data_IF_975930252883
#
_entry.id   IF_975930252883
#
_cell.length_a   1.000
_cell.length_b   1.000
_cell.length_c   1.000
_cell.angle_alpha   90.00
_cell.angle_beta   90.00
_cell.angle_gamma   90.00
#
_symmetry.space_group_name_H-M   'P 1'
#
loop_
_entity.id
_entity.type
_entity.pdbx_description
1 polymer ?
#
# COMPACT_ATOMS: atom_id res chain seq x y z
N UNK A 1 10.74 -4.16 -21.44
CA UNK A 1 11.08 -2.75 -20.96
C UNK A 1 10.37 -2.26 -19.51
N UNK A 2 11.18 -2.85 -18.86
CA UNK A 2 11.60 -1.86 -17.09
C UNK A 2 12.12 -1.08 -17.30
N UNK A 3 11.90 -0.09 -17.01
CA UNK A 3 13.13 1.27 -16.87
C UNK A 3 13.45 0.63 -15.22
N UNK A 4 14.60 -0.22 -15.41
CA UNK A 4 15.45 0.10 -14.09
C UNK A 4 15.20 1.63 -13.81
N UNK A 5 14.84 1.94 -12.80
CA UNK A 5 15.55 3.53 -12.31
C UNK A 5 16.95 3.11 -11.46
N UNK A 6 18.00 3.69 -12.37
CA UNK A 6 19.61 3.71 -11.64
C UNK A 6 19.59 4.10 -10.33
N UNK A 7 19.85 4.27 -9.26
CA UNK A 7 19.95 4.34 -7.98
C UNK A 7 20.32 5.93 -8.20
N UNK A 8 19.03 6.70 -7.29
CA UNK A 8 19.21 8.08 -7.76
C UNK A 8 17.93 8.70 -8.53
N UNK A 9 17.71 8.34 -9.77
CA UNK A 9 16.27 8.33 -10.45
C UNK A 9 15.65 8.88 -9.39
N UNK A 10 14.34 9.71 -9.20
CA UNK A 10 13.21 9.60 -8.60
C UNK A 10 12.56 8.66 -9.04
N UNK A 11 11.47 8.37 -8.23
CA UNK A 11 10.69 7.45 -8.55
C UNK A 11 9.22 8.15 -9.13
N UNK A 12 9.53 7.23 -10.64
CA UNK A 12 8.43 7.70 -11.51
C UNK A 12 6.77 7.46 -11.23
N UNK A 13 6.21 8.32 -11.78
CA UNK A 13 4.35 7.94 -11.92
C UNK A 13 3.49 8.54 -11.09
N UNK A 14 2.39 8.14 -10.36
CA UNK A 14 1.42 8.58 -10.22
C UNK A 14 2.02 8.99 -8.34
N UNK A 15 2.74 8.43 -7.92
CA UNK A 15 3.07 8.60 -6.26
C UNK A 15 3.52 10.07 -5.92
N UNK A 16 4.14 11.16 -7.59
CA UNK A 16 4.36 12.37 -7.48
C UNK A 16 2.41 13.45 -7.49
N UNK A 17 1.60 12.61 -7.55
CA UNK A 17 0.12 14.32 -8.17
C UNK A 17 -0.26 14.44 -6.95
N UNK A 18 0.17 13.51 -5.51
CA UNK A 18 -0.29 13.95 -4.35
C UNK A 18 0.80 15.26 -3.91
N UNK A 19 2.04 15.29 -3.89
CA UNK A 19 3.14 16.11 -3.28
C UNK A 19 2.67 17.10 -4.43
N UNK A 20 2.61 16.91 -5.41
CA UNK A 20 2.25 18.35 -6.49
C UNK A 20 1.32 18.94 -5.88
N UNK A 21 0.24 18.33 -5.58
CA UNK A 21 -1.01 18.86 -5.19
C UNK A 21 -0.73 19.90 -3.44
N UNK A 22 -0.30 19.12 -3.11
CA UNK A 22 0.79 19.18 -1.84
C UNK A 22 1.24 20.92 -1.78
N UNK A 23 2.25 20.95 -2.68
CA UNK A 23 3.08 22.17 -2.57
C UNK A 23 2.28 23.00 -3.87
N UNK A 24 1.07 23.11 -4.55
CA UNK A 24 0.27 23.82 -5.35
C UNK A 24 -0.48 24.51 -3.60
N UNK A 25 -1.34 23.47 -3.13
CA UNK A 25 -2.63 24.31 -2.03
C UNK A 25 -1.03 24.74 -0.75
N UNK A 26 -0.03 24.46 -0.29
CA UNK A 26 1.25 24.77 0.18
C UNK A 26 1.28 26.64 0.15
N UNK A 27 1.28 26.17 -1.65
CA UNK A 27 1.35 27.77 -1.91
C UNK A 27 0.73 28.89 -2.20
N UNK A 28 -0.77 28.78 -2.33
CA UNK A 28 -1.94 29.27 -2.54
C UNK A 28 -3.31 29.43 -1.60
N UNK A 29 -2.75 28.50 -0.80
CA UNK A 29 -4.04 28.36 0.31
C UNK A 29 -3.64 29.74 1.38
N UNK A 30 -4.48 30.63 2.08
CA UNK A 30 -4.09 31.60 2.54
C UNK A 30 -4.07 31.23 4.18
N UNK A 31 -3.14 31.73 4.47
CA UNK A 31 -2.67 31.93 6.35
C UNK A 31 -2.67 30.34 6.72
N UNK A 32 -1.42 29.53 6.29
CA UNK A 32 -1.22 28.39 6.47
C UNK A 32 -0.06 28.60 7.61
N UNK A 33 -0.20 27.72 8.23
CA UNK A 33 0.47 27.66 9.45
C UNK A 33 1.96 28.00 8.96
N UNK A 34 3.29 28.61 9.38
CA UNK A 34 4.50 28.72 8.71
C UNK A 34 5.51 27.61 9.07
N UNK A 35 5.20 26.42 10.12
CA UNK A 35 5.48 25.52 10.49
C UNK A 35 5.41 24.14 9.53
N UNK A 36 4.36 24.42 8.97
CA UNK A 36 3.85 23.55 7.99
C UNK A 36 4.56 22.82 7.00
N UNK A 37 5.50 22.18 7.27
CA UNK A 37 6.12 21.07 6.82
C UNK A 37 5.84 19.85 6.31
N UNK A 38 6.12 19.17 5.19
CA UNK A 38 5.92 17.93 4.61
C UNK A 38 5.95 16.52 5.87
N UNK A 39 7.01 17.24 7.08
CA UNK A 39 6.98 15.70 8.19
C UNK A 39 5.96 16.21 8.95
N UNK A 40 5.59 17.39 9.21
CA UNK A 40 4.67 17.81 10.38
C UNK A 40 3.38 16.95 10.38
N UNK A 41 3.05 17.00 11.62
CA UNK A 41 1.55 16.14 11.71
C UNK A 41 0.15 16.75 10.75
N UNK A 42 0.45 17.86 11.27
CA UNK A 42 0.09 18.93 10.23
C UNK A 42 -0.27 18.82 7.94
N UNK A 43 1.18 19.29 8.02
CA UNK A 43 1.42 18.33 6.67
C UNK A 43 0.99 17.37 6.15
N UNK A 44 1.21 15.88 7.05
CA UNK A 44 0.90 14.22 6.41
C UNK A 44 -0.77 14.83 6.20
N UNK A 45 -1.63 15.64 7.33
CA UNK A 45 -2.96 15.94 7.18
C UNK A 45 -3.13 16.35 5.75
N UNK A 46 -2.45 17.32 5.91
CA UNK A 46 -2.46 18.04 3.94
C UNK A 46 -2.47 16.92 3.01
N UNK A 47 -1.22 16.59 3.11
CA UNK A 47 -0.96 15.28 2.01
C UNK A 47 -2.13 13.88 2.06
N UNK A 48 -2.61 13.85 2.99
CA UNK A 48 -3.52 13.04 3.18
C UNK A 48 -4.99 13.42 2.39
N UNK A 49 -5.63 15.03 2.44
CA UNK A 49 -6.59 15.40 2.05
C UNK A 49 -6.06 15.76 0.64
N UNK A 50 -4.89 15.90 0.01
CA UNK A 50 -4.24 15.86 -1.39
C UNK A 50 -4.86 14.41 -2.51
N UNK A 51 -4.27 13.54 -1.41
CA UNK A 51 -4.45 12.13 -2.21
C UNK A 51 -5.93 11.72 -2.55
N UNK A 52 -6.58 12.18 -1.02
CA UNK A 52 -8.20 12.02 -0.73
C UNK A 52 -8.56 13.02 -2.80
N UNK A 53 -8.12 14.09 -2.43
CA UNK A 53 -8.56 14.78 -3.66
C UNK A 53 -8.37 14.23 -5.15
N UNK A 54 -6.92 14.34 -5.05
CA UNK A 54 -6.68 13.35 -6.40
C UNK A 54 -7.54 11.73 -6.77
N UNK A 55 -8.04 10.88 -5.56
CA UNK A 55 -8.54 9.77 -6.07
C UNK A 55 -9.98 10.39 -6.52
N UNK A 56 -10.89 11.77 -5.83
CA UNK A 56 -12.03 12.69 -6.64
C UNK A 56 -12.11 12.57 -7.94
N UNK A 57 -10.76 13.20 -7.79
CA UNK A 57 -10.72 14.37 -9.87
C UNK A 57 -10.25 13.05 -10.80
N UNK A 58 -10.03 11.97 -9.94
CA UNK A 58 -9.58 10.58 -10.97
C UNK A 58 -11.09 10.24 -11.19
N UNK A 59 -12.13 9.92 -10.20
CA UNK A 59 -13.69 10.20 -10.77
C UNK A 59 -14.57 11.07 -11.62
N UNK A 60 -14.04 12.63 -10.68
CA UNK A 60 -15.08 13.54 -11.20
C UNK A 60 -14.29 14.84 -11.85
N UNK A 61 -14.66 15.42 -12.63
CA UNK A 61 -13.92 16.63 -13.28
C UNK A 61 -13.51 17.93 -12.18
N UNK A 62 -14.35 17.79 -10.94
CA UNK A 62 -14.07 18.83 -10.16
C UNK A 62 -14.49 17.97 -9.45
N UNK A 63 -13.76 18.30 -7.57
CA UNK A 63 -14.59 18.19 -6.58
C UNK A 63 -13.40 19.10 -5.00
N UNK A 64 -13.89 18.72 -4.61
CA UNK A 64 -13.37 19.37 -2.74
C UNK A 64 -12.96 18.15 -1.77
N UNK A 65 -12.04 18.62 -0.96
CA UNK A 65 -11.47 18.00 0.56
C UNK A 65 -11.21 18.78 1.43
N UNK A 66 -12.49 18.50 2.51
CA UNK A 66 -11.83 19.10 3.88
C UNK A 66 -10.45 18.89 4.30
N UNK A 67 -9.78 19.42 4.92
CA UNK A 67 -8.38 19.14 5.69
C UNK A 67 -8.52 20.50 7.22
N UNK A 68 -8.84 18.88 8.33
CA UNK A 68 -9.37 19.49 9.64
C UNK A 68 -7.87 19.57 10.25
N UNK A 69 -7.69 20.56 11.83
CA UNK A 69 -6.92 20.87 12.52
C UNK A 69 -5.28 20.89 11.72
N UNK A 70 -5.30 21.80 11.19
CA UNK A 70 -3.90 21.96 10.20
C UNK A 70 -2.99 23.16 10.85
N UNK A 71 -1.87 23.04 11.39
CA UNK A 71 -0.81 23.78 12.36
C UNK A 71 -1.57 24.05 13.85
N UNK A 72 -0.29 24.88 14.41
CA UNK A 72 -1.02 25.23 15.81
C UNK A 72 -2.15 25.84 15.70
N UNK A 73 -2.83 26.26 15.19
CA UNK A 73 -4.23 27.04 15.14
C UNK A 73 -5.47 26.17 15.07
N UNK A 74 -5.14 25.36 14.70
CA UNK A 74 -6.35 23.89 14.95
C UNK A 74 -6.88 24.27 13.26
N UNK A 75 -6.65 24.53 12.30
CA UNK A 75 -7.36 25.09 11.48
C UNK A 75 -8.18 24.04 10.54
N UNK A 76 -9.14 24.42 10.00
CA UNK A 76 -9.84 23.32 8.92
C UNK A 76 -9.62 24.38 7.63
N UNK A 77 -9.31 23.33 6.32
CA UNK A 77 -9.03 24.23 5.24
C UNK A 77 -9.93 23.32 4.02
N UNK A 78 -10.44 23.90 3.43
CA UNK A 78 -11.11 23.37 1.99
C UNK A 78 -10.39 22.96 0.85
N UNK A 79 -9.66 21.92 0.21
CA UNK A 79 -8.95 21.76 -1.32
C UNK A 79 -10.08 22.03 -2.08
N UNK A 80 -9.75 22.94 -3.08
CA UNK A 80 -10.54 22.94 -4.14
C UNK A 80 -9.87 22.55 -5.57
N UNK A 81 -10.40 21.32 -6.23
CA UNK A 81 -9.11 21.00 -7.32
C UNK A 81 -10.19 20.69 -8.35
N UNK A 82 -9.63 20.86 -9.48
CA UNK A 82 -10.24 20.29 -11.35
C UNK A 82 -9.16 19.26 -11.51
N UNK A 83 -9.81 18.30 -12.74
CA UNK A 83 -8.71 18.01 -13.60
C UNK A 83 -7.40 18.66 -14.35
N UNK A 84 -8.19 19.91 -14.50
CA UNK A 84 -7.02 21.05 -15.13
C UNK A 84 -5.73 21.16 -14.47
N UNK A 85 -6.19 21.22 -13.07
CA UNK A 85 -5.40 21.73 -11.94
C UNK A 85 -4.57 20.34 -11.91
N UNK A 86 -4.74 19.18 -12.12
CA UNK A 86 -3.64 17.99 -12.21
C UNK A 86 -3.01 17.96 -13.39
N UNK A 87 -3.49 18.28 -14.46
CA UNK A 87 -2.67 18.20 -15.79
C UNK A 87 -1.63 19.48 -15.98
N UNK A 88 -1.92 20.66 -15.23
CA UNK A 88 -0.92 21.62 -15.20
C UNK A 88 -0.12 21.16 -14.27
N UNK A 89 -0.27 20.27 -13.22
CA UNK A 89 0.44 20.43 -11.94
C UNK A 89 1.63 18.78 -12.45
N UNK A 90 1.03 18.11 -13.02
CA UNK A 90 1.69 16.86 -13.52
C UNK A 90 2.73 16.98 -14.83
N UNK A 91 2.13 18.04 -15.71
CA UNK A 91 2.47 17.57 -16.73
C UNK A 91 4.14 17.32 -17.30
N UNK A 92 4.79 17.55 -16.45
CA UNK A 92 6.33 16.62 -16.50
C UNK A 92 6.10 14.90 -16.19
N UNK A 93 5.30 14.80 -15.47
CA UNK A 93 5.04 13.15 -15.04
C UNK A 93 4.28 12.59 -16.48
N UNK A 94 3.51 13.45 -17.35
CA UNK A 94 2.40 13.15 -18.54
C UNK A 94 3.95 12.96 -19.77
N UNK A 95 4.67 13.93 -20.00
CA UNK A 95 6.00 13.89 -20.61
C UNK A 95 6.80 12.97 -20.69
N UNK A 96 7.08 12.34 -19.37
CA UNK A 96 7.82 11.42 -18.97
C UNK A 96 7.48 10.41 -19.11
N UNK A 97 5.54 10.07 -18.85
CA UNK A 97 5.68 9.17 -19.51
C UNK A 97 5.22 8.30 -20.50
N UNK A 98 5.06 9.72 -21.70
CA UNK A 98 5.12 9.40 -23.03
C UNK A 98 6.41 8.89 -23.37
N UNK A 99 7.36 10.16 -23.09
CA UNK A 99 8.74 9.48 -23.56
C UNK A 99 9.17 8.10 -23.15
N UNK A 100 8.64 7.34 -21.81
CA UNK A 100 8.71 5.82 -21.88
C UNK A 100 7.90 5.14 -22.91
N UNK A 101 6.94 5.58 -22.99
CA UNK A 101 6.29 4.95 -24.11
C UNK A 101 6.86 4.60 -25.47
N UNK A 102 7.25 6.15 -26.01
CA UNK A 102 7.65 6.24 -27.63
C UNK A 102 9.30 5.24 -27.40
N UNK A 103 9.92 5.74 -26.31
CA UNK A 103 11.15 4.32 -26.35
C UNK A 103 10.74 2.99 -26.55
N UNK A 104 9.88 2.40 -25.62
CA UNK A 104 10.05 1.33 -25.65
C UNK A 104 9.10 0.70 -27.57
N UNK A 105 8.33 1.40 -27.62
CA UNK A 105 7.84 1.40 -29.29
C UNK A 105 8.87 1.28 -30.33
N UNK A 106 10.07 2.02 -30.14
CA UNK A 106 11.40 2.23 -30.55
C UNK A 106 11.91 0.77 -30.49
N UNK A 107 12.23 0.30 -29.69
CA UNK A 107 12.87 -0.56 -29.10
C UNK A 107 12.49 -1.90 -29.48
N UNK A 108 11.28 -1.28 -29.91
CA UNK A 108 9.75 -3.19 -30.35
C UNK A 108 10.54 -2.78 -31.57
N UNK A 109 10.64 -1.87 -32.66
CA UNK A 109 10.70 -1.62 -33.62
C UNK A 109 9.07 -1.65 -34.06
N UNK A 110 8.18 -0.90 -33.72
CA UNK A 110 7.02 -0.96 -33.54
C UNK A 110 6.83 0.77 -34.10
N UNK A 111 6.54 0.66 -35.36
CA UNK A 111 6.19 2.36 -36.00
C UNK A 111 4.38 2.03 -35.88
N UNK A 112 3.65 3.72 -35.25
CA UNK A 112 2.62 3.56 -35.20
C UNK A 112 1.45 4.13 -36.31
N UNK A 113 0.58 4.13 -36.82
CA UNK A 113 -0.20 4.24 -38.17
C UNK A 113 -0.11 5.76 -38.37
N UNK A 114 0.72 6.12 -39.25
CA UNK A 114 0.96 7.85 -39.51
C UNK A 114 2.79 8.08 -39.98
N UNK A 115 3.36 7.16 -39.45
CA UNK A 115 4.96 7.38 -39.56
C UNK A 115 5.70 6.67 -41.20
N UNK A 116 4.66 6.17 -42.03
CA UNK A 116 5.17 5.20 -43.31
C UNK A 116 5.46 6.08 -44.50
N UNK A 117 6.10 7.15 -44.53
CA UNK A 117 6.64 7.76 -45.56
C UNK A 117 7.59 6.46 -46.80
N UNK A 118 7.68 5.45 -45.95
CA UNK A 118 8.10 4.20 -46.61
C UNK A 118 7.39 3.35 -46.72
N UNK A 119 6.74 2.21 -47.40
CA UNK A 119 5.43 1.36 -47.19
C UNK A 119 6.43 0.00 -47.12
N UNK A 120 6.63 -0.05 -45.67
CA UNK A 120 6.96 -1.11 -45.04
C UNK A 120 5.99 -1.54 -43.89
N UNK A 121 4.67 -2.27 -44.14
CA UNK A 121 4.22 -3.00 -42.87
C UNK A 121 4.49 -3.27 -41.34
N UNK A 122 4.69 -2.27 -41.12
CA UNK A 122 5.16 -2.79 -39.53
C UNK A 122 3.85 -3.11 -38.44
N UNK A 123 4.21 -4.07 -37.69
CA UNK A 123 3.08 -4.02 -36.50
C UNK A 123 2.71 -3.13 -35.85
N UNK A 124 1.49 -2.91 -35.72
CA UNK A 124 1.20 -2.26 -34.62
C UNK A 124 0.79 -2.57 -33.45
N UNK A 125 -0.06 -1.67 -32.29
CA UNK A 125 -0.03 -2.16 -30.75
C UNK A 125 -1.35 -2.76 -31.38
N UNK A 126 -1.55 -4.40 -30.65
CA UNK A 126 -2.63 -4.86 -30.76
C UNK A 126 -3.84 -4.70 -29.64
N UNK A 127 -3.27 -4.79 -28.57
CA UNK A 127 -4.36 -4.82 -27.53
C UNK A 127 -3.24 -3.57 -26.05
N UNK A 128 -3.79 -2.50 -25.62
CA UNK A 128 -3.30 -2.00 -24.81
C UNK A 128 -3.84 -2.52 -23.05
N UNK A 129 -3.39 -2.84 -22.22
CA UNK A 129 -3.27 -3.25 -21.01
C UNK A 129 -2.87 -2.76 -19.99
N UNK A 130 -4.20 -1.72 -19.07
CA UNK A 130 -3.33 -1.16 -18.01
C UNK A 130 -3.66 -1.29 -16.76
N UNK A 131 -2.44 -1.20 -15.70
CA UNK A 131 -2.41 -2.25 -14.55
C UNK A 131 -1.94 -0.82 -13.52
N UNK A 132 -2.23 -0.94 -12.29
CA UNK A 132 -1.58 -0.18 -11.31
C UNK A 132 -2.49 0.90 -11.09
N UNK A 133 -2.81 1.52 -9.84
CA UNK A 133 -3.89 2.56 -9.40
C UNK A 133 -3.66 3.79 -10.23
N UNK A 134 -2.07 4.49 -10.76
CA UNK A 134 -1.97 5.23 -11.54
C UNK A 134 -2.73 5.88 -12.84
N UNK A 135 -3.00 4.30 -13.48
CA UNK A 135 -3.58 4.40 -14.48
C UNK A 135 -5.21 4.40 -14.89
N UNK A 136 -5.26 4.93 -13.45
CA UNK A 136 -7.04 5.36 -13.12
C UNK A 136 -7.35 6.61 -13.41
N UNK A 137 -6.11 7.52 -13.51
CA UNK A 137 -5.91 8.73 -13.80
C UNK A 137 -6.31 9.39 -15.12
N UNK A 138 -7.41 10.37 -14.85
CA UNK A 138 -7.86 10.35 -16.73
C UNK A 138 -6.71 11.09 -17.63
N UNK A 139 -5.95 11.93 -16.92
CA UNK A 139 -4.45 12.33 -17.62
C UNK A 139 -3.59 11.48 -18.23
N UNK A 140 -2.67 10.59 -17.30
CA UNK A 140 -2.18 9.54 -17.84
C UNK A 140 -3.40 8.45 -18.55
N UNK A 141 -4.37 8.36 -18.62
CA UNK A 141 -4.93 7.03 -19.82
C UNK A 141 -4.70 7.87 -21.04
N UNK A 142 -5.08 9.24 -21.20
CA UNK A 142 -5.21 10.14 -22.38
C UNK A 142 -3.66 10.12 -22.57
N UNK A 143 -2.77 10.59 -21.99
CA UNK A 143 -1.30 10.42 -22.23
C UNK A 143 -0.79 8.87 -23.39
N UNK A 144 -1.49 8.02 -22.49
CA UNK A 144 -0.90 6.65 -23.01
C UNK A 144 -1.91 6.65 -24.31
N UNK A 145 -2.73 6.85 -24.82
CA UNK A 145 -3.88 6.81 -25.59
C UNK A 145 -2.70 7.89 -26.86
N UNK A 146 -2.68 8.85 -26.59
CA UNK A 146 -1.95 9.85 -27.39
C UNK A 146 -0.59 9.68 -27.74
N UNK A 147 0.35 8.88 -26.98
CA UNK A 147 1.30 8.21 -26.70
C UNK A 147 1.31 7.44 -27.52
N UNK A 148 0.52 6.45 -27.94
CA UNK A 148 -0.05 5.62 -28.70
C UNK A 148 -0.60 5.44 -30.61
N UNK A 149 -0.54 6.83 -30.94
CA UNK A 149 -1.34 7.55 -32.14
C UNK A 149 -2.68 7.72 -32.11
N UNK A 150 -3.22 7.29 -30.85
CA UNK A 150 -4.87 7.22 -30.19
C UNK A 150 -5.13 8.70 -29.53
N UNK A 151 -5.39 9.83 -29.91
CA UNK A 151 -5.51 10.17 -28.92
C UNK A 151 -7.00 11.29 -29.83
N UNK A 152 -7.66 11.51 -28.63
CA UNK A 152 -8.98 11.66 -28.41
C UNK A 152 -9.71 10.34 -28.30
N UNK A 153 -8.75 9.00 -28.38
CA UNK A 153 -9.30 7.75 -27.81
C UNK A 153 -10.13 7.96 -26.69
N UNK A 154 -10.67 6.73 -27.01
CA UNK A 154 -11.96 6.74 -25.73
C UNK A 154 -11.24 5.39 -24.30
N UNK A 155 -10.88 6.01 -23.37
CA UNK A 155 -10.33 5.07 -22.05
C UNK A 155 -10.86 3.94 -21.67
N UNK A 156 -12.32 3.81 -22.14
CA UNK A 156 -13.33 2.36 -22.01
C UNK A 156 -13.37 1.18 -22.56
N UNK A 157 -12.87 2.06 -24.27
CA UNK A 157 -13.02 1.01 -24.77
C UNK A 157 -11.74 0.60 -25.68
N UNK A 158 -10.37 1.70 -25.36
CA UNK A 158 -8.98 1.52 -25.71
C UNK A 158 -8.30 1.40 -25.03
N UNK A 159 -8.33 0.93 -23.58
CA UNK A 159 -7.87 0.44 -22.91
C UNK A 159 -8.17 -0.85 -21.80
N UNK A 160 -7.70 -1.50 -21.91
CA UNK A 160 -7.74 -3.36 -21.65
C UNK A 160 -7.88 -2.91 -20.39
N UNK A 161 -8.68 -3.65 -19.32
CA UNK A 161 -8.44 -3.72 -17.68
C UNK A 161 -8.66 -5.66 -16.90
N UNK A 162 -8.61 -6.55 -18.29
CA UNK A 162 -8.81 -7.86 -17.92
C UNK A 162 -7.65 -8.40 -16.92
N UNK A 163 -6.18 -7.95 -16.85
CA UNK A 163 -5.62 -7.96 -15.56
C UNK A 163 -5.68 -6.89 -14.51
N UNK A 164 -6.32 -6.87 -13.40
CA UNK A 164 -5.92 -6.37 -12.18
C UNK A 164 -4.36 -5.96 -11.54
N UNK A 165 -4.03 -5.90 -10.52
CA UNK A 165 -2.87 -5.23 -9.92
C UNK A 165 -2.13 -6.84 -9.27
N UNK A 166 -3.30 -7.70 -9.11
CA UNK A 166 -2.89 -9.26 -8.62
C UNK A 166 -2.42 -9.97 -9.53
N UNK A 167 -2.30 -9.67 -10.68
CA UNK A 167 -1.67 -10.26 -12.51
C UNK A 167 -0.16 -10.13 -11.88
N UNK A 168 0.03 -8.73 -11.43
CA UNK A 168 1.95 -8.81 -11.38
C UNK A 168 2.15 -9.56 -10.08
N UNK A 169 1.80 -9.59 -9.03
CA UNK A 169 1.93 -10.88 -8.01
C UNK A 169 1.77 -12.09 -8.52
N UNK A 170 0.78 -12.38 -8.74
CA UNK A 170 0.78 -13.77 -9.77
C UNK A 170 1.60 -14.48 -10.87
N UNK A 171 1.78 -13.20 -11.68
CA UNK A 171 3.07 -13.65 -12.59
C UNK A 171 4.58 -13.67 -11.42
N UNK A 172 4.87 -13.22 -10.43
CA UNK A 172 6.24 -13.10 -9.93
C UNK A 172 6.06 -14.36 -9.14
N UNK A 173 4.74 -15.10 -8.55
CA UNK A 173 4.95 -16.22 -7.82
C UNK A 173 4.84 -17.37 -8.83
N UNK A 174 4.67 -17.01 -10.33
CA UNK A 174 5.05 -17.77 -11.22
C UNK A 174 6.29 -18.44 -11.49
N UNK A 175 7.20 -17.19 -11.52
CA UNK A 175 8.24 -17.14 -12.13
C UNK A 175 8.84 -17.79 -10.82
N UNK A 176 9.01 -17.23 -9.76
CA UNK A 176 9.27 -18.10 -8.45
C UNK A 176 8.78 -19.48 -8.54
N UNK A 177 8.48 -20.06 -9.10
CA UNK A 177 8.33 -21.38 -8.89
C UNK A 177 9.44 -22.24 -10.09
N UNK A 178 10.38 -22.59 -9.55
CA UNK A 178 11.64 -22.66 -10.02
C UNK A 178 11.75 -23.72 -12.00
N UNK A 179 10.50 -24.44 -12.03
CA UNK A 179 9.90 -25.25 -12.96
C UNK A 179 9.87 -24.39 -14.27
N UNK A 180 9.13 -23.40 -13.76
CA UNK A 180 8.34 -21.98 -14.92
C UNK A 180 9.08 -21.08 -14.76
N UNK A 181 9.57 -20.91 -14.25
CA UNK A 181 10.48 -19.19 -13.94
C UNK A 181 11.56 -19.87 -15.30
N UNK A 182 12.41 -21.01 -15.01
CA UNK A 182 13.57 -20.82 -15.91
C UNK A 182 13.14 -21.09 -17.20
N UNK A 183 11.90 -21.63 -17.40
CA UNK A 183 11.61 -21.84 -19.27
C UNK A 183 11.29 -20.18 -19.29
N UNK A 184 10.91 -19.55 -18.77
CA UNK A 184 9.81 -18.24 -19.40
C UNK A 184 11.06 -17.24 -19.58
N UNK A 185 12.05 -17.24 -18.35
CA UNK A 185 13.30 -16.63 -18.43
C UNK A 185 14.19 -16.64 -19.69
N UNK A 186 13.92 -18.28 -19.86
CA UNK A 186 15.09 -18.51 -21.01
C UNK A 186 14.43 -18.20 -22.46
N UNK A 187 13.13 -18.08 -22.55
CA UNK A 187 12.51 -17.83 -23.88
C UNK A 187 12.38 -16.67 -24.55
N UNK A 188 12.69 -15.60 -23.70
CA UNK A 188 12.69 -14.08 -24.03
C UNK A 188 14.40 -13.84 -25.26
N UNK A 189 14.09 -13.07 -26.37
CA UNK A 189 15.17 -12.81 -26.90
C UNK A 189 15.91 -11.56 -25.90
N UNK A 190 17.11 -11.91 -25.34
CA UNK A 190 17.82 -11.03 -24.30
C UNK A 190 18.26 -9.77 -25.43
N UNK A 191 18.04 -8.50 -24.85
CA UNK A 191 18.77 -7.89 -25.49
C UNK A 191 20.26 -7.61 -25.22
N UNK A 192 21.49 -7.44 -26.00
CA UNK A 192 23.07 -7.23 -25.62
C UNK A 192 23.05 -6.58 -24.74
N UNK A 193 22.08 -5.51 -24.22
CA UNK A 193 22.69 -5.52 -22.32
C UNK A 193 21.42 -6.11 -21.23
N UNK A 194 21.17 -6.98 -22.04
CA UNK A 194 20.71 -7.88 -20.81
C UNK A 194 21.31 -9.05 -20.11
N UNK A 195 22.75 -8.57 -20.15
CA UNK A 195 23.87 -9.29 -19.27
C UNK A 195 22.93 -9.76 -17.75
N UNK A 196 23.04 -10.81 -17.53
CA UNK A 196 23.02 -11.70 -15.80
C UNK A 196 23.32 -10.59 -15.13
N UNK A 197 23.16 -9.43 -14.41
CA UNK A 197 23.12 -8.51 -13.26
C UNK A 197 22.70 -9.28 -12.09
N UNK A 198 22.14 -10.54 -11.95
CA UNK A 198 21.42 -10.81 -10.92
C UNK A 198 22.24 -12.28 -10.90
N UNK A 199 23.80 -12.42 -11.15
CA UNK A 199 24.05 -13.44 -11.16
C UNK A 199 25.83 -13.39 -11.02
N UNK A 200 26.07 -11.99 -10.25
CA UNK A 200 27.44 -11.61 -9.59
C UNK A 200 27.25 -10.50 -8.62
N UNK A 201 26.82 -10.34 -8.00
CA UNK A 201 27.52 -8.81 -7.17
C UNK A 201 28.26 -9.40 -6.77
N UNK A 202 29.34 -8.62 -6.91
CA UNK A 202 30.57 -8.84 -6.72
C UNK A 202 30.58 -9.28 -5.17
N UNK A 203 30.95 -10.49 -4.89
CA UNK A 203 31.39 -10.82 -3.06
C UNK A 203 31.72 -9.94 -2.67
N UNK A 204 31.98 -8.37 -1.93
CA UNK A 204 32.45 -7.87 -0.65
C UNK A 204 32.16 -8.48 0.29
N UNK A 205 33.09 -9.16 0.84
CA UNK A 205 32.83 -9.37 2.45
C UNK A 205 32.04 -8.39 3.64
N UNK A 206 32.12 -6.94 2.94
CA UNK A 206 31.28 -5.83 3.67
C UNK A 206 29.70 -6.18 3.48
N UNK A 207 29.29 -6.44 2.17
CA UNK A 207 28.45 -6.40 2.08
C UNK A 207 27.59 -7.70 2.48
N UNK A 208 28.42 -8.84 2.36
CA UNK A 208 27.83 -9.82 2.91
C UNK A 208 27.59 -10.50 5.00
N UNK A 209 28.53 -9.18 5.31
CA UNK A 209 28.08 -9.11 6.73
C UNK A 209 27.39 -7.75 6.80
N UNK A 210 27.06 -7.23 6.22
CA UNK A 210 26.07 -6.37 5.62
C UNK A 210 24.60 -6.66 5.96
N UNK A 211 24.63 -7.34 5.17
CA UNK A 211 23.33 -8.42 4.71
C UNK A 211 23.15 -9.17 6.22
N UNK A 212 23.95 -10.36 6.74
CA UNK A 212 23.83 -10.89 7.58
C UNK A 212 23.12 -10.37 8.96
N UNK A 213 24.16 -8.77 9.08
CA UNK A 213 23.36 -8.29 10.00
C UNK A 213 21.85 -7.64 10.06
N UNK A 214 21.59 -7.60 8.70
CA UNK A 214 20.30 -6.88 8.76
C UNK A 214 19.56 -7.98 9.06
N UNK A 215 19.72 -9.07 8.51
CA UNK A 215 19.09 -10.59 8.88
C UNK A 215 18.66 -11.03 10.15
N UNK A 216 19.97 -10.65 11.30
CA UNK A 216 19.71 -10.70 12.52
C UNK A 216 18.22 -9.93 12.78
N UNK A 217 18.75 -8.18 12.50
CA UNK A 217 18.17 -7.28 13.28
C UNK A 217 16.38 -7.66 13.04
N UNK A 218 16.20 -8.19 11.46
CA UNK A 218 14.87 -8.41 11.30
C UNK A 218 14.55 -9.69 11.71
N UNK A 219 14.89 -10.73 12.41
CA UNK A 219 14.59 -12.04 13.02
C UNK A 219 14.36 -11.58 14.40
N UNK A 220 15.28 -10.44 14.89
CA UNK A 220 14.65 -9.93 16.41
C UNK A 220 13.31 -9.24 16.52
N UNK A 221 13.44 -8.44 15.39
CA UNK A 221 12.17 -7.74 15.25
C UNK A 221 10.81 -8.30 15.01
N UNK A 222 11.24 -9.62 14.35
CA UNK A 222 10.11 -10.76 14.42
C UNK A 222 9.95 -11.36 15.60
N UNK A 223 10.07 -11.60 16.38
CA UNK A 223 10.34 -12.49 17.59
C UNK A 223 9.69 -11.65 18.39
N UNK A 224 9.99 -10.66 18.23
CA UNK A 224 9.10 -9.17 19.22
C UNK A 224 7.72 -9.00 18.87
N UNK A 225 7.70 -9.11 17.27
CA UNK A 225 6.02 -9.27 16.81
C UNK A 225 5.65 -10.51 16.76
N UNK A 226 6.09 -11.34 17.01
CA UNK A 226 5.67 -12.75 17.54
C UNK A 226 5.33 -13.10 18.46
N UNK A 227 5.86 -12.41 19.73
CA UNK A 227 5.95 -12.22 21.06
C UNK A 227 4.64 -10.91 21.61
N UNK A 228 4.63 -9.96 20.73
CA UNK A 228 3.46 -8.94 21.34
C UNK A 228 2.07 -9.68 20.78
N UNK A 229 1.80 -10.33 19.25
CA UNK A 229 0.71 -11.01 18.88
C UNK A 229 0.56 -12.00 20.25
N UNK A 230 1.13 -13.08 20.54
CA UNK A 230 0.46 -13.85 21.57
C UNK A 230 0.30 -13.29 23.18
N UNK A 231 0.87 -12.24 23.13
CA UNK A 231 0.84 -11.21 24.50
C UNK A 231 -1.13 -11.20 24.52
N UNK A 232 -1.25 -10.21 23.47
CA UNK A 232 -2.57 -9.62 22.22
C UNK A 232 -3.77 -10.70 22.43
N UNK A 233 -3.09 -12.03 22.01
CA UNK A 233 -4.32 -13.26 21.65
C UNK A 233 -4.68 -13.72 22.97
N UNK A 234 -3.34 -14.07 24.08
CA UNK A 234 -4.11 -14.41 25.74
C UNK A 234 -4.71 -13.43 25.80
N UNK A 235 -4.32 -12.39 26.58
CA UNK A 235 -5.32 -11.15 26.85
C UNK A 235 -6.99 -10.83 26.08
N UNK A 236 -6.99 -11.25 25.05
CA UNK A 236 -7.99 -11.20 23.76
C UNK A 236 -8.62 -12.52 24.11
N UNK A 237 -8.39 -13.73 24.48
CA UNK A 237 -8.83 -15.08 25.11
C UNK A 237 -9.22 -14.96 26.32
N UNK A 238 -8.89 -14.04 27.13
CA UNK A 238 -9.23 -13.56 28.69
C UNK A 238 -11.07 -12.93 28.55
N UNK A 239 -10.68 -11.59 27.89
CA UNK A 239 -11.91 -10.87 27.77
C UNK A 239 -12.43 -11.24 26.88
N UNK A 240 -12.70 -12.16 25.81
CA UNK A 240 -13.54 -13.10 25.38
C UNK A 240 -14.06 -13.80 26.24
N UNK A 241 -13.29 -14.97 27.23
CA UNK A 241 -13.83 -15.62 27.98
C UNK A 241 -15.07 -14.60 29.09
N UNK A 242 -14.24 -13.71 29.72
CA UNK A 242 -15.20 -13.84 30.94
C UNK A 242 -16.89 -12.91 29.84
N UNK A 243 -16.71 -11.91 28.37
CA UNK A 243 -17.63 -11.96 27.94
C UNK A 243 -18.96 -13.03 27.51
N UNK A 244 -18.21 -14.43 27.71
CA UNK A 244 -18.35 -15.58 27.48
C UNK A 244 -19.36 -15.94 28.35
N UNK A 245 -18.96 -16.00 29.58
CA UNK A 245 -19.60 -16.13 30.49
C UNK A 245 -20.32 -16.11 31.50
N UNK A 246 -20.45 -14.35 31.16
CA UNK A 246 -21.48 -13.36 31.25
C UNK A 246 -22.39 -13.47 30.46
N UNK A 247 -22.34 -13.48 29.32
CA UNK A 247 -23.62 -14.02 28.37
C UNK A 247 -24.05 -15.77 28.53
N UNK A 248 -23.33 -16.37 28.83
CA UNK A 248 -24.03 -18.29 29.33
C UNK A 248 -24.80 -17.67 29.97
N UNK A 249 -24.78 -17.11 31.42
CA UNK A 249 -25.40 -16.90 32.45
C UNK A 249 -26.90 -16.82 32.33
N UNK A 250 -27.05 -15.78 31.30
CA UNK A 250 -28.60 -15.58 30.56
C UNK A 250 -29.16 -16.63 29.28
N UNK A 251 -28.12 -17.38 29.08
CA UNK A 251 -28.18 -18.48 28.15
C UNK A 251 -29.21 -19.72 28.21
N UNK A 252 -29.72 -20.99 27.62
CA UNK A 252 -30.14 -22.27 27.54
C UNK A 252 -29.99 -22.50 28.51
N UNK A 253 -27.98 -22.94 29.23
CA UNK A 253 -27.20 -23.44 30.40
C UNK A 253 -27.43 -22.80 31.69
N UNK A 254 -28.08 -21.61 31.51
CA UNK A 254 -27.38 -20.61 32.69
C UNK A 254 -28.25 -21.12 34.17
N UNK A 255 -28.63 -22.15 34.03
CA UNK A 255 -29.08 -22.68 35.18
C UNK A 255 -27.71 -23.65 35.84
N UNK A 256 -27.19 -24.32 34.81
CA UNK A 256 -26.19 -25.01 35.37
C UNK A 256 -24.87 -24.01 35.86
N UNK A 257 -24.57 -23.15 35.68
CA UNK A 257 -23.70 -22.78 36.54
C UNK A 257 -24.17 -21.63 37.78
N UNK A 258 -22.72 -21.26 38.55
CA UNK A 258 -22.63 -21.37 40.03
C UNK A 258 -24.19 -20.22 40.02
N UNK A 259 -24.75 -20.71 41.02
CA UNK A 259 -26.07 -19.59 41.43
C UNK A 259 -25.71 -18.52 43.05
N UNK A 260 -24.34 -18.50 42.80
CA UNK A 260 -23.51 -17.44 44.05
C UNK A 260 -23.03 -15.67 43.20
N UNK A 261 -22.92 -15.10 44.16
CA UNK A 261 -22.32 -14.08 43.78
C UNK A 261 -20.67 -14.16 43.52
N UNK A 262 -20.12 -15.00 43.95
CA UNK A 262 -18.68 -15.23 44.18
C UNK A 262 -18.44 -15.70 42.47
N UNK A 263 -19.24 -16.30 41.90
CA UNK A 263 -18.97 -16.56 40.11
C UNK A 263 -18.50 -15.07 39.66
N UNK A 264 -19.75 -13.81 39.73
CA UNK A 264 -19.83 -12.70 39.57
C UNK A 264 -18.61 -11.68 39.87
N UNK A 265 -18.65 -12.19 41.07
CA UNK A 265 -16.93 -11.36 41.84
C UNK A 265 -16.01 -11.62 41.21
N UNK A 266 -15.98 -12.70 41.06
CA UNK A 266 -14.66 -13.65 40.05
C UNK A 266 -14.26 -12.72 38.59
N UNK A 267 -15.66 -13.00 38.18
CA UNK A 267 -15.64 -12.11 36.38
C UNK A 267 -15.40 -10.93 36.50
N UNK A 268 -16.27 -10.24 37.65
CA UNK A 268 -15.66 -8.53 37.33
C UNK A 268 -14.48 -8.53 37.73
N UNK A 269 -13.48 -9.33 39.28
CA UNK A 269 -12.32 -8.52 39.25
C UNK A 269 -10.94 -8.97 38.10
N UNK A 270 -11.98 -10.05 37.17
CA UNK A 270 -10.95 -10.56 36.21
C UNK A 270 -11.16 -9.31 34.79
N UNK A 271 -12.20 -8.55 34.96
CA UNK A 271 -12.40 -7.39 34.29
C UNK A 271 -11.74 -5.98 34.58
N UNK A 272 -12.15 -5.73 35.95
CA UNK A 272 -10.78 -4.94 36.18
C UNK A 272 -9.68 -5.08 36.27
N UNK A 273 -9.10 -6.51 36.36
CA UNK A 273 -7.60 -6.58 36.04
C UNK A 273 -6.99 -6.59 34.71
N UNK A 274 -8.07 -6.69 33.69
CA UNK A 274 -7.89 -6.33 32.46
C UNK A 274 -7.51 -4.81 32.22
N UNK A 275 -7.90 -4.07 32.91
CA UNK A 275 -7.52 -2.72 32.92
C UNK A 275 -6.52 -2.11 33.77
N UNK A 276 -6.23 -2.79 34.16
CA UNK A 276 -5.04 -3.12 35.31
C UNK A 276 -3.47 -2.34 35.04
N UNK A 277 -2.74 -1.77 35.56
CA UNK A 277 -1.02 -1.51 35.15
C UNK A 277 -0.87 -3.12 35.28
N UNK A 278 -0.83 -3.47 35.98
CA UNK A 278 -0.56 -5.31 36.44
C UNK A 278 -0.77 -5.94 35.15
N UNK A 279 -1.99 -5.94 34.37
CA UNK A 279 -1.99 -6.72 33.06
C UNK A 279 -0.70 -6.12 32.30
N UNK A 280 -0.65 -4.57 32.11
CA UNK A 280 -0.50 -3.91 31.24
C UNK A 280 1.26 -4.41 31.31
N UNK A 281 2.08 -4.83 32.68
CA UNK A 281 3.46 -4.81 32.59
C UNK A 281 3.51 -6.11 32.42
N UNK A 282 2.53 -7.24 32.08
CA UNK A 282 2.98 -8.53 32.18
C UNK A 282 3.68 -9.35 30.93
N UNK A 283 4.74 -10.04 31.12
CA UNK A 283 5.20 -10.84 29.84
C UNK A 283 3.98 -11.88 29.28
N UNK A 284 4.71 -12.30 27.83
CA UNK A 284 3.94 -13.32 27.23
C UNK A 284 3.42 -14.57 27.79
N UNK A 285 4.70 -15.27 28.89
CA UNK A 285 4.36 -15.81 29.74
C UNK A 285 3.35 -16.24 30.64
N UNK A 286 3.41 -15.03 31.40
CA UNK A 286 2.83 -14.33 32.22
C UNK A 286 1.36 -14.59 32.09
N UNK A 287 0.60 -13.72 30.83
CA UNK A 287 -0.25 -13.61 30.46
C UNK A 287 -1.07 -15.25 29.69
N UNK A 288 -0.29 -16.08 29.07
CA UNK A 288 -0.35 -17.13 28.70
C UNK A 288 -1.02 -18.07 29.90
N UNK A 289 -0.23 -17.98 31.05
CA UNK A 289 -0.25 -18.28 32.20
C UNK A 289 -1.63 -17.93 32.67
N UNK A 290 -1.85 -16.99 32.51
CA UNK A 290 -2.94 -16.39 33.24
C UNK A 290 -4.18 -16.37 32.70
N UNK A 291 -3.70 -17.04 31.52
CA UNK A 291 -5.39 -17.39 30.51
C UNK A 291 -5.66 -18.64 30.77
N UNK A 292 -5.07 -19.43 30.66
CA UNK A 292 -4.85 -20.67 31.26
C UNK A 292 -5.15 -21.40 32.78
N UNK A 293 -5.04 -20.48 34.05
CA UNK A 293 -5.67 -20.32 35.35
C UNK A 293 -6.83 -19.70 35.09
N UNK A 294 -7.16 -18.92 34.02
CA UNK A 294 -8.56 -18.47 34.92
C UNK A 294 -9.43 -19.63 33.42
N UNK A 295 -9.32 -20.37 32.76
CA UNK A 295 -9.94 -20.84 31.99
C UNK A 295 -10.04 -22.39 33.04
N UNK A 296 -9.29 -22.73 33.80
CA UNK A 296 -9.06 -23.64 34.63
C UNK A 296 -10.20 -23.56 35.87
N UNK A 297 -9.41 -22.49 36.42
CA UNK A 297 -10.75 -21.88 37.58
C UNK A 297 -12.42 -21.58 36.77
N UNK A 298 -12.70 -21.46 35.98
CA UNK A 298 -13.77 -21.22 35.53
C UNK A 298 -14.04 -23.01 35.48
N UNK A 299 -13.73 -23.91 34.86
CA UNK A 299 -13.83 -24.94 34.92
C UNK A 299 -13.89 -25.81 36.05
N UNK A 300 -13.08 -25.63 36.95
CA UNK A 300 -13.16 -26.41 38.88
C UNK A 300 -14.68 -25.63 39.54
N UNK A 301 -15.00 -24.52 38.96
CA UNK A 301 -16.31 -23.40 39.59
C UNK A 301 -17.64 -23.89 38.84
N UNK A 302 -17.78 -24.43 37.74
CA UNK A 302 -18.84 -24.41 36.75
C UNK A 302 -18.84 -26.21 36.69
#
# INVERSE_FOLDING_TARGET
VGARGSPGTPPRGAGRVAPRLWRHFAATLPNLSPDLTPASRGGQRLLEGCRKLKHLLSMLPSSNVTVECLGADERDVTLNGTRDVLVDLCAPEAQELKALIDEALRGAGIALDGDTAGGGGGKGVDSIEVLGGGCRIPLFQETILAALGREGGNPEKDLSRGLDDTSVALGAAALGDDATGRKLVAGGRRGPDDADTDTAADADDEGDARRSALAEAEKIMAALDAEMSRRSEARNGIEAHVLEMRGAKHGAHGKSLPEGTQFDEYLDNLDDWLFSDECDGMDVQEMEKKLADVLEETRTTC
#
